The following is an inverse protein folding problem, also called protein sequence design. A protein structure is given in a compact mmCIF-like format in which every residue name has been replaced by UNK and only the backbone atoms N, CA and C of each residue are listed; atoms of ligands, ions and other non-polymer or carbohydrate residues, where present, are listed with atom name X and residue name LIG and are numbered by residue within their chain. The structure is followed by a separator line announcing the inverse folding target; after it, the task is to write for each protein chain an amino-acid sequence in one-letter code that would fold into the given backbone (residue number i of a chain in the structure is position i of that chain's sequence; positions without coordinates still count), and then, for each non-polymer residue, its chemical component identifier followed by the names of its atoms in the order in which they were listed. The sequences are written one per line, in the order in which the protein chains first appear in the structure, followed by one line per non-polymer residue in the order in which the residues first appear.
data_IF_819696326569
#
_entry.id   IF_819696326569
#
_cell.length_a   1.000
_cell.length_b   1.000
_cell.length_c   1.000
_cell.angle_alpha   90.00
_cell.angle_beta   90.00
_cell.angle_gamma   90.00
#
_symmetry.space_group_name_H-M   'P 1'
#
loop_
_entity.id
_entity.type
_entity.pdbx_description
1 polymer ?
#
# COMPACT_ATOMS: atom_id res chain seq x y z
N UNK A 1 43.19 5.40 13.82
CA UNK A 1 42.32 4.72 13.65
C UNK A 1 40.77 5.58 13.94
N UNK A 2 40.36 5.61 12.69
CA UNK A 2 38.65 6.36 13.01
C UNK A 2 38.23 5.61 13.39
N UNK A 3 36.81 6.07 14.39
CA UNK A 3 36.03 5.65 14.95
C UNK A 3 34.85 5.21 14.12
N UNK A 4 34.66 4.43 13.19
CA UNK A 4 33.30 4.05 12.43
C UNK A 4 32.02 4.13 13.75
N UNK A 5 31.19 5.25 13.63
CA UNK A 5 30.16 5.79 14.75
C UNK A 5 29.57 4.53 14.25
N UNK A 6 28.55 3.77 15.03
CA UNK A 6 27.79 2.86 15.08
C UNK A 6 26.80 3.42 14.03
N UNK A 7 26.43 2.45 13.15
CA UNK A 7 24.99 3.32 12.37
C UNK A 7 24.40 3.38 12.90
N UNK A 8 23.14 4.28 12.62
CA UNK A 8 22.52 4.78 13.47
C UNK A 8 21.19 4.18 12.29
N UNK A 9 20.24 3.22 13.16
CA UNK A 9 18.85 3.25 11.64
C UNK A 9 17.98 4.10 12.25
N UNK A 10 17.25 4.39 11.02
CA UNK A 10 16.39 5.29 11.18
C UNK A 10 15.18 5.07 10.19
N UNK A 11 13.80 5.06 11.04
CA UNK A 11 12.81 4.99 10.03
C UNK A 11 12.27 6.21 9.19
N UNK A 12 11.50 6.13 7.96
CA UNK A 12 11.78 6.96 7.11
C UNK A 12 9.78 6.28 6.65
N UNK A 13 9.05 7.26 6.18
CA UNK A 13 7.28 6.95 6.01
C UNK A 13 8.12 7.82 4.18
N UNK A 14 7.22 6.48 3.10
CA UNK A 14 7.54 7.45 1.87
C UNK A 14 5.68 7.75 0.97
N UNK A 15 5.54 8.84 0.82
CA UNK A 15 4.26 9.53 0.26
C UNK A 15 4.51 9.75 -0.91
N UNK A 16 4.29 8.91 -1.60
CA UNK A 16 4.22 9.02 -3.00
C UNK A 16 3.25 8.81 -4.16
N UNK A 17 2.45 9.62 -4.69
CA UNK A 17 1.26 9.66 -5.57
C UNK A 17 1.92 9.39 -7.16
N UNK A 18 1.17 8.27 -7.32
CA UNK A 18 1.29 7.58 -8.73
C UNK A 18 0.01 7.65 -9.88
N UNK A 19 0.38 8.28 -10.49
CA UNK A 19 -0.72 8.48 -11.86
C UNK A 19 -0.79 7.12 -12.90
N UNK A 20 -1.34 6.39 -13.11
CA UNK A 20 -1.71 4.80 -14.08
C UNK A 20 -3.35 4.93 -14.49
N UNK A 21 -2.92 4.13 -16.11
CA UNK A 21 -3.93 3.90 -17.00
C UNK A 21 -4.30 2.77 -16.87
N UNK A 22 -5.60 2.16 -16.36
CA UNK A 22 -5.81 0.59 -16.96
C UNK A 22 -6.63 0.64 -18.16
N UNK A 23 -6.21 0.08 -18.85
CA UNK A 23 -6.45 -0.24 -20.06
C UNK A 23 -7.42 -1.38 -20.52
N UNK A 24 -7.50 -2.75 -19.40
CA UNK A 24 -7.68 -3.52 -19.74
C UNK A 24 -8.54 -4.21 -18.23
N UNK A 25 -9.59 -3.22 -17.56
CA UNK A 25 -9.89 -3.79 -16.18
C UNK A 25 -10.08 -5.33 -16.13
N UNK A 26 -10.61 -6.06 -16.83
CA UNK A 26 -11.21 -7.58 -17.00
C UNK A 26 -10.01 -8.30 -16.87
N UNK A 27 -8.98 -8.01 -17.43
CA UNK A 27 -7.67 -8.56 -17.37
C UNK A 27 -6.82 -8.54 -16.49
N UNK A 28 -6.93 -7.38 -15.71
CA UNK A 28 -6.47 -6.87 -14.70
C UNK A 28 -7.13 -7.68 -13.39
N UNK A 29 -8.50 -7.61 -13.09
CA UNK A 29 -9.10 -7.84 -12.45
C UNK A 29 -8.48 -9.96 -12.22
N UNK A 30 -8.75 -10.71 -13.53
CA UNK A 30 -8.54 -11.43 -12.94
C UNK A 30 -7.02 -12.05 -12.79
N UNK A 31 -6.17 -11.68 -13.24
CA UNK A 31 -4.94 -11.34 -12.91
C UNK A 31 -4.79 -11.15 -11.19
N UNK A 32 -5.55 -10.59 -10.70
CA UNK A 32 -5.96 -10.42 -9.19
C UNK A 32 -6.54 -11.42 -8.74
N UNK A 33 -7.78 -11.69 -9.10
CA UNK A 33 -8.26 -13.37 -8.78
C UNK A 33 -6.78 -14.46 -8.77
N UNK A 34 -5.85 -14.37 -9.99
CA UNK A 34 -5.37 -15.67 -9.89
C UNK A 34 -4.72 -15.32 -8.46
N UNK A 35 -4.32 -14.11 -8.69
CA UNK A 35 -2.79 -13.72 -7.49
C UNK A 35 -3.54 -14.43 -5.98
N UNK A 36 -4.91 -13.99 -6.05
CA UNK A 36 -5.36 -14.32 -4.59
C UNK A 36 -5.56 -15.61 -4.66
N UNK A 37 -5.94 -16.95 -5.17
CA UNK A 37 -5.64 -17.99 -5.22
C UNK A 37 -4.56 -19.08 -5.00
N UNK A 38 -3.52 -18.04 -5.46
CA UNK A 38 -2.06 -18.45 -5.10
C UNK A 38 -1.87 -18.01 -3.62
N UNK A 39 -2.15 -16.92 -3.23
CA UNK A 39 -2.29 -16.58 -1.48
C UNK A 39 -2.15 -18.08 -0.93
N UNK A 40 -1.13 -17.89 -0.15
CA UNK A 40 -1.16 -18.86 1.04
C UNK A 40 -2.09 -18.34 2.79
N UNK A 41 -3.77 -18.31 2.13
CA UNK A 41 -4.34 -17.32 3.36
C UNK A 41 -5.14 -18.71 3.57
N UNK A 42 -4.93 -18.98 5.23
CA UNK A 42 -6.14 -19.35 5.60
C UNK A 42 -7.44 -18.97 5.98
N UNK A 43 -8.27 -19.07 4.92
CA UNK A 43 -9.00 -19.17 4.70
C UNK A 43 -10.51 -19.31 5.55
N UNK A 44 -9.86 -20.29 6.63
CA UNK A 44 -11.03 -20.71 7.11
C UNK A 44 -10.87 -19.82 8.74
N UNK A 45 -9.75 -18.76 8.18
CA UNK A 45 -9.85 -17.64 9.47
C UNK A 45 -10.05 -16.66 8.81
N UNK A 46 -10.76 -16.46 7.92
CA UNK A 46 -11.08 -15.08 7.03
C UNK A 46 -12.61 -14.81 7.13
N UNK A 47 -13.39 -13.71 7.29
CA UNK A 47 -14.34 -13.58 7.25
C UNK A 47 -15.31 -14.18 5.76
N UNK A 48 -14.71 -13.99 4.59
CA UNK A 48 -15.10 -13.93 3.60
C UNK A 48 -14.54 -15.44 2.80
N UNK A 49 -15.12 -16.37 1.49
CA UNK A 49 -14.74 -17.23 1.22
C UNK A 49 -13.77 -16.80 -0.03
N UNK A 50 -13.03 -17.60 -0.84
CA UNK A 50 -12.10 -17.21 -2.04
C UNK A 50 -13.02 -16.32 -3.15
N UNK A 51 -14.43 -17.12 -2.92
CA UNK A 51 -15.09 -16.50 -4.71
C UNK A 51 -15.61 -15.59 -3.88
N UNK A 52 -15.92 -15.16 -2.76
CA UNK A 52 -16.73 -13.60 -2.39
C UNK A 52 -15.46 -12.83 -2.65
N UNK A 53 -14.38 -12.93 -2.22
CA UNK A 53 -13.35 -11.77 -2.82
C UNK A 53 -12.76 -12.00 -3.91
N UNK A 54 -12.80 -13.24 -4.83
CA UNK A 54 -12.70 -12.64 -5.93
C UNK A 54 -13.57 -12.35 -7.16
N UNK A 55 -14.66 -12.24 -6.34
CA UNK A 55 -15.91 -11.56 -6.71
C UNK A 55 -15.78 -9.95 -6.52
N UNK A 56 -15.40 -9.72 -5.67
CA UNK A 56 -15.19 -7.99 -5.11
C UNK A 56 -13.76 -8.09 -6.28
N UNK A 57 -13.38 -8.62 -6.11
CA UNK A 57 -11.88 -7.99 -7.37
C UNK A 57 -12.48 -7.85 -8.85
N UNK A 58 -13.50 -8.44 -9.21
CA UNK A 58 -14.12 -8.74 -10.76
C UNK A 58 -14.75 -7.10 -10.72
N UNK A 59 -15.08 -7.01 -9.75
CA UNK A 59 -16.33 -5.76 -9.25
C UNK A 59 -15.75 -4.42 -9.34
N UNK A 60 -14.40 -4.27 -8.50
CA UNK A 60 -14.11 -3.10 -7.77
C UNK A 60 -12.33 -2.64 -8.94
N UNK A 61 -12.58 -2.16 -9.71
CA UNK A 61 -10.90 -2.05 -10.53
C UNK A 61 -9.70 -1.51 -9.67
N UNK A 62 -9.88 -0.59 -8.68
CA UNK A 62 -8.91 -0.39 -8.08
C UNK A 62 -9.20 -0.57 -6.92
N UNK A 63 -9.92 -1.81 -6.06
CA UNK A 63 -9.26 -2.97 -5.62
C UNK A 63 -8.48 -3.94 -6.20
N UNK A 64 -8.41 -3.94 -7.08
CA UNK A 64 -7.87 -5.21 -8.06
C UNK A 64 -6.65 -4.60 -8.61
N UNK A 65 -6.73 -2.69 -8.71
CA UNK A 65 -5.31 -2.42 -8.73
C UNK A 65 -4.55 -3.06 -7.37
N UNK A 66 -4.52 -1.99 -6.66
CA UNK A 66 -4.16 -2.23 -5.18
C UNK A 66 -3.87 -3.55 -4.87
N UNK A 67 -4.19 -4.30 -4.79
CA UNK A 67 -4.29 -5.57 -4.36
C UNK A 67 -3.22 -6.61 -5.30
N UNK A 68 -2.41 -5.78 -6.68
CA UNK A 68 -1.84 -6.77 -7.58
C UNK A 68 -0.02 -5.62 -7.47
N UNK A 69 -0.89 -4.56 -6.85
CA UNK A 69 0.92 -3.84 -6.87
C UNK A 69 1.51 -4.05 -6.24
N UNK A 70 2.58 -4.38 -6.39
CA UNK A 70 3.71 -4.41 -5.04
C UNK A 70 4.50 -3.08 -4.97
N UNK A 71 4.11 -2.80 -4.08
CA UNK A 71 5.07 -1.65 -3.13
C UNK A 71 6.75 -1.81 -2.72
N UNK A 72 6.86 -2.88 -2.29
CA UNK A 72 8.13 -3.16 -2.02
C UNK A 72 9.28 -3.12 -2.85
N UNK A 73 8.82 -3.06 -4.52
CA UNK A 73 9.78 -2.73 -5.47
C UNK A 73 10.16 -1.35 -5.62
N UNK A 74 9.25 -0.50 -4.64
CA UNK A 74 9.57 1.37 -4.67
C UNK A 74 11.12 1.15 -4.44
N UNK A 75 11.51 0.38 -3.21
CA UNK A 75 13.06 0.58 -2.84
C UNK A 75 14.00 -0.85 -3.13
N UNK A 76 13.39 -1.47 -3.51
CA UNK A 76 14.14 -2.31 -4.75
C UNK A 76 15.71 -1.78 -5.33
N UNK A 77 16.77 -2.10 -4.87
CA UNK A 77 18.15 -2.04 -5.14
C UNK A 77 18.47 -0.65 -4.47
N UNK A 78 18.09 0.03 -3.74
CA UNK A 78 18.16 1.16 -2.80
C UNK A 78 19.47 1.06 -1.87
N UNK A 79 20.69 1.27 -1.56
CA UNK A 79 21.62 0.88 -1.00
C UNK A 79 21.42 1.43 0.46
N UNK A 80 21.14 0.34 1.78
CA UNK A 80 20.92 0.56 2.93
C UNK A 80 19.43 0.52 3.33
N UNK A 81 18.15 0.10 2.23
CA UNK A 81 16.93 0.56 2.62
C UNK A 81 16.38 -0.74 2.50
N UNK A 82 15.43 -0.97 3.49
CA UNK A 82 14.66 -2.30 3.50
C UNK A 82 13.16 -2.00 3.84
N UNK A 83 12.50 -2.63 2.50
CA UNK A 83 11.12 -2.23 2.89
C UNK A 83 10.47 -3.14 4.31
N UNK A 84 9.35 -2.30 5.01
CA UNK A 84 9.52 -2.81 6.17
C UNK A 84 7.91 -3.30 6.52
N UNK A 85 7.32 -2.83 5.31
CA UNK A 85 5.77 -3.15 4.91
C UNK A 85 4.97 -1.57 4.62
N UNK A 86 3.99 -2.06 4.36
CA UNK A 86 3.08 -0.90 3.79
C UNK A 86 2.06 -0.84 3.19
N UNK A 87 0.92 -0.16 2.76
CA UNK A 87 0.07 -0.45 2.05
C UNK A 87 -0.54 0.53 0.63
N UNK A 88 -0.88 -0.07 -0.03
CA UNK A 88 -1.32 0.63 -1.52
C UNK A 88 -3.15 0.52 -1.36
N UNK A 89 -2.92 2.12 -2.01
CA UNK A 89 -4.40 2.63 -1.95
C UNK A 89 -4.32 2.63 -3.76
N UNK A 90 -5.20 2.14 -4.26
CA UNK A 90 -5.60 2.85 -5.58
C UNK A 90 -7.20 3.64 -5.39
N UNK A 91 -7.23 4.63 -6.16
CA UNK A 91 -8.54 5.23 -6.20
C UNK A 91 -9.10 5.86 -7.36
N UNK A 92 -10.64 5.60 -7.96
CA UNK A 92 -10.49 6.75 -9.35
C UNK A 92 -10.87 8.28 -9.08
N UNK A 93 -10.81 8.31 -10.23
CA UNK A 93 -11.25 10.26 -10.70
C UNK A 93 -10.33 10.96 -9.98
N UNK A 94 -9.99 12.32 -10.10
CA UNK A 94 -9.18 13.52 -10.63
C UNK A 94 -8.13 13.14 -9.28
N UNK A 95 -6.68 13.32 -9.41
CA UNK A 95 -5.70 13.40 -8.08
C UNK A 95 -6.27 14.07 -7.32
N UNK A 96 -6.43 13.15 -5.82
CA UNK A 96 -6.75 14.06 -4.89
C UNK A 96 -5.08 15.84 -5.24
N UNK A 97 -5.52 16.78 -4.06
CA UNK A 97 -4.83 17.66 -3.69
C UNK A 97 -3.22 17.30 -3.05
N UNK A 98 -2.28 17.58 -3.25
CA UNK A 98 -0.75 17.22 -3.18
C UNK A 98 -1.07 17.45 -1.95
N UNK A 99 -0.52 16.13 -0.92
CA UNK A 99 -0.33 16.28 0.49
C UNK A 99 0.77 17.35 0.44
N UNK A 100 0.32 18.47 1.23
CA UNK A 100 1.53 19.44 1.26
C UNK A 100 2.18 19.37 3.30
N UNK A 101 3.09 19.74 3.23
CA UNK A 101 3.70 19.53 4.34
C UNK A 101 2.30 20.17 5.45
N UNK A 102 1.94 21.11 5.40
CA UNK A 102 0.89 20.99 6.40
C UNK A 102 -0.46 20.68 6.14
N UNK A 103 -0.69 19.31 5.77
CA UNK A 103 -1.54 18.38 5.89
C UNK A 103 -0.98 17.07 6.32
N UNK A 104 0.14 17.01 6.07
CA UNK A 104 0.38 16.00 6.91
C UNK A 104 0.80 16.21 8.63
N UNK A 105 1.39 17.74 8.72
CA UNK A 105 1.19 18.24 10.39
C UNK A 105 -0.37 18.20 11.23
N UNK A 106 -1.10 18.51 10.14
CA UNK A 106 -2.47 18.33 10.59
C UNK A 106 -3.15 17.08 11.31
N UNK A 107 -2.81 16.45 10.18
CA UNK A 107 -2.88 15.05 10.52
C UNK A 107 -2.37 14.28 11.78
N UNK A 108 -1.22 14.49 11.88
CA UNK A 108 -0.33 14.13 12.58
C UNK A 108 -0.96 15.03 14.02
N UNK A 109 -0.94 16.16 14.01
CA UNK A 109 -1.58 16.62 15.34
C UNK A 109 -2.90 16.09 15.60
N UNK A 110 -3.62 15.82 14.85
CA UNK A 110 -5.05 15.25 14.50
C UNK A 110 -5.22 13.83 15.78
N UNK A 111 -4.34 12.78 15.00
CA UNK A 111 -3.61 11.75 16.08
C UNK A 111 -3.12 11.27 17.14
N UNK A 112 -2.16 12.71 17.22
CA UNK A 112 -1.60 12.88 18.77
C UNK A 112 -2.87 13.48 19.36
N UNK A 113 -3.56 14.37 19.47
CA UNK A 113 -5.03 14.32 20.05
C UNK A 113 -5.92 13.31 20.33
N UNK A 114 -5.87 12.84 19.34
CA UNK A 114 -6.78 11.30 19.91
C UNK A 114 -6.51 10.31 20.32
N UNK A 115 -4.62 10.45 20.66
CA UNK A 115 -4.07 9.47 21.70
C UNK A 115 -4.11 9.87 23.10
N UNK A 116 -4.44 11.26 23.21
CA UNK A 116 -4.15 11.91 24.20
C UNK A 116 -5.76 11.92 25.41
N UNK A 117 -6.42 11.45 24.24
CA UNK A 117 -8.32 11.33 24.92
C UNK A 117 -8.09 9.89 25.08
N UNK A 118 -7.05 8.82 24.78
CA UNK A 118 -7.48 7.88 25.44
C UNK A 118 -6.93 7.48 26.74
#
# INVERSE_FOLDING_TARGET
MTNAGTPSTRTLHLYCRVEVTVTDPEALAEHGVAELRRADIDWAREEDDVESAADELRRDVARSLASVVDISALVEGVPGVEFRGGLCRAEPGPPRARHTEAEAEAEAEAEAEAEAER
#
